data_IF_378264471012
#
_entry.id   IF_378264471012
#
_cell.length_a   1.000
_cell.length_b   1.000
_cell.length_c   1.000
_cell.angle_alpha   90.00
_cell.angle_beta   90.00
_cell.angle_gamma   90.00
#
_symmetry.space_group_name_H-M   'P 1'
#
loop_
_entity.id
_entity.type
_entity.pdbx_description
1 polymer ?
#
# COMPACT_ATOMS: atom_id res chain seq x y z
N UNK A 1 6.53 2.65 -14.86
CA UNK A 1 5.13 2.80 -13.89
C UNK A 1 5.67 2.48 -12.34
N UNK A 2 4.70 2.87 -11.70
CA UNK A 2 4.59 2.41 -10.27
C UNK A 2 3.14 2.44 -9.87
N UNK A 3 2.89 1.25 -9.11
CA UNK A 3 1.42 1.04 -8.91
C UNK A 3 1.53 0.97 -7.07
N UNK A 4 1.01 1.94 -6.37
CA UNK A 4 1.21 1.89 -5.10
C UNK A 4 -0.08 1.39 -4.35
N UNK A 5 -0.42 0.09 -4.19
CA UNK A 5 -1.44 -0.80 -2.95
C UNK A 5 -1.26 -0.13 -2.03
N UNK A 6 -2.29 0.41 -1.13
CA UNK A 6 -2.80 0.96 0.13
C UNK A 6 -3.33 0.58 0.10
N UNK A 7 -4.27 0.82 2.05
CA UNK A 7 -4.92 0.76 2.71
C UNK A 7 -4.85 0.28 4.11
N UNK A 8 -5.28 0.04 5.02
CA UNK A 8 -5.51 -0.49 6.19
C UNK A 8 -4.34 -1.63 6.86
N UNK A 9 -3.67 -1.41 7.96
CA UNK A 9 -2.67 -3.14 8.03
C UNK A 9 -3.88 -4.32 8.44
N UNK A 10 -3.50 -4.78 7.80
CA UNK A 10 -3.93 -6.31 7.72
C UNK A 10 -4.72 -6.27 6.07
N UNK A 11 -5.22 -5.07 5.62
CA UNK A 11 -5.48 -5.66 4.19
C UNK A 11 -5.09 -6.57 3.30
N UNK A 12 -4.15 -6.77 3.77
CA UNK A 12 -2.96 -8.12 2.49
C UNK A 12 -2.02 -7.13 1.34
N UNK A 13 -2.07 -5.58 1.48
CA UNK A 13 -0.73 -5.13 0.77
C UNK A 13 0.48 -5.65 0.12
N UNK A 14 1.24 -6.36 1.38
CA UNK A 14 2.39 -7.03 1.06
C UNK A 14 2.52 -8.46 0.61
N UNK A 15 0.78 -8.79 0.68
CA UNK A 15 1.04 -10.19 -0.02
C UNK A 15 0.70 -10.34 -1.39
N UNK A 16 -0.82 -9.28 -1.57
CA UNK A 16 -0.69 -8.78 -3.29
C UNK A 16 0.07 -7.92 -3.42
N UNK A 17 0.83 -7.36 -3.44
CA UNK A 17 1.96 -6.68 -4.00
C UNK A 17 3.27 -7.50 -4.14
N UNK A 18 3.75 -8.21 -3.27
CA UNK A 18 4.59 -9.21 -3.81
C UNK A 18 4.15 -10.34 -4.79
N UNK A 19 2.65 -10.63 -5.04
CA UNK A 19 2.12 -11.73 -5.92
C UNK A 19 2.24 -10.79 -7.51
N UNK A 20 1.64 -9.85 -7.49
CA UNK A 20 1.59 -8.96 -8.60
C UNK A 20 2.51 -8.90 -9.39
N UNK A 21 4.01 -8.04 -8.61
CA UNK A 21 5.39 -7.81 -8.69
C UNK A 21 5.61 -8.96 -9.48
N UNK A 22 5.38 -10.28 -8.94
CA UNK A 22 6.01 -11.49 -9.25
C UNK A 22 5.31 -11.30 -10.51
N UNK A 23 4.13 -11.47 -10.76
CA UNK A 23 3.40 -12.02 -12.16
C UNK A 23 3.54 -10.67 -13.55
N UNK A 24 3.89 -10.01 -13.05
CA UNK A 24 4.30 -9.05 -14.35
C UNK A 24 6.03 -9.11 -14.46
N UNK A 25 6.81 -8.95 -13.15
CA UNK A 25 8.02 -9.47 -13.36
C UNK A 25 8.75 -7.71 -12.80
N UNK A 26 8.17 -7.31 -12.24
CA UNK A 26 8.30 -5.97 -11.64
C UNK A 26 8.66 -6.10 -9.94
N UNK A 27 9.85 -5.06 -9.91
CA UNK A 27 9.96 -4.80 -8.55
C UNK A 27 9.39 -4.56 -7.52
N UNK A 28 9.63 -5.18 -6.61
CA UNK A 28 8.55 -4.98 -5.34
C UNK A 28 9.36 -4.21 -4.37
N UNK A 29 8.32 -3.41 -3.31
CA UNK A 29 9.07 -2.21 -2.49
C UNK A 29 8.47 -2.02 -1.44
N UNK A 30 8.73 -2.47 -0.19
CA UNK A 30 7.93 -2.42 1.28
C UNK A 30 8.48 -0.65 1.85
N UNK A 31 6.69 -0.24 1.41
CA UNK A 31 7.25 1.44 2.09
C UNK A 31 7.57 1.56 3.42
N UNK A 32 7.12 0.62 4.29
CA UNK A 32 7.49 0.81 5.73
C UNK A 32 9.21 0.45 5.66
N UNK A 33 9.98 0.07 5.12
CA UNK A 33 11.37 0.16 4.71
C UNK A 33 12.22 1.15 4.76
N UNK A 34 11.04 2.52 4.14
CA UNK A 34 11.55 4.08 4.81
C UNK A 34 11.47 4.92 5.49
N UNK A 35 10.63 3.98 6.75
CA UNK A 35 10.55 4.55 7.94
C UNK A 35 11.99 5.23 8.98
N UNK A 36 12.22 6.44 9.38
CA UNK A 36 13.31 7.16 10.17
C UNK A 36 13.29 5.87 11.21
N UNK A 37 14.38 5.36 12.03
CA UNK A 37 14.64 4.99 13.03
C UNK A 37 13.55 5.16 14.14
N UNK A 38 13.33 6.41 14.89
CA UNK A 38 12.57 6.91 15.43
C UNK A 38 11.10 6.39 15.41
N UNK A 39 10.24 6.08 13.95
CA UNK A 39 9.24 5.81 14.13
C UNK A 39 8.43 4.57 13.63
N UNK A 40 10.21 3.35 13.52
CA UNK A 40 10.24 1.95 13.63
C UNK A 40 9.89 1.95 15.68
N UNK A 41 10.47 2.81 16.33
CA UNK A 41 10.70 2.53 17.66
C UNK A 41 9.34 2.73 18.00
N UNK A 42 8.31 4.14 17.59
CA UNK A 42 7.14 4.18 17.71
C UNK A 42 6.22 2.87 18.07
N UNK A 43 6.53 2.78 16.42
CA UNK A 43 5.41 1.99 16.35
C UNK A 43 5.35 0.74 16.74
N UNK A 44 6.97 0.11 16.83
CA UNK A 44 6.92 -1.01 17.92
C UNK A 44 6.84 -1.05 19.31
N UNK A 45 6.62 0.21 19.66
CA UNK A 45 5.94 0.74 21.36
C UNK A 45 4.20 0.79 21.07
N UNK A 46 4.02 0.49 20.04
CA UNK A 46 2.46 0.41 19.87
C UNK A 46 1.78 2.44 19.84
N UNK A 47 2.91 2.79 19.42
CA UNK A 47 2.57 4.29 19.57
C UNK A 47 2.00 4.96 17.98
N UNK A 48 0.64 5.32 18.04
CA UNK A 48 0.54 5.78 16.37
C UNK A 48 1.75 7.48 16.26
N UNK A 49 1.72 7.29 14.58
CA UNK A 49 2.83 7.93 14.03
C UNK A 49 1.52 9.42 13.72
N UNK A 50 2.29 10.54 14.00
CA UNK A 50 1.27 11.75 13.88
C UNK A 50 1.99 12.07 12.60
N UNK A 51 1.41 13.56 11.85
CA UNK A 51 1.62 13.62 10.54
C UNK A 51 3.16 14.18 10.68
N UNK A 52 3.27 14.62 11.67
CA UNK A 52 4.38 15.48 11.71
C UNK A 52 5.70 13.89 11.13
N UNK A 53 5.18 12.93 12.04
CA UNK A 53 6.23 11.81 12.01
C UNK A 53 6.64 11.11 10.89
N UNK A 54 5.56 11.52 9.87
CA UNK A 54 5.05 10.40 8.64
C UNK A 54 6.10 11.35 7.77
N UNK A 55 5.95 12.98 7.66
CA UNK A 55 6.74 13.83 6.68
C UNK A 55 7.71 13.65 5.94
N UNK A 56 8.78 13.11 6.89
CA UNK A 56 10.00 12.72 6.58
C UNK A 56 10.60 10.74 5.74
N UNK A 57 9.43 9.96 6.18
CA UNK A 57 9.34 8.75 5.66
C UNK A 57 8.33 9.50 4.58
N UNK A 58 7.16 9.94 3.95
CA UNK A 58 6.89 10.18 2.69
C UNK A 58 7.78 10.48 1.69
N UNK A 59 8.97 11.86 2.26
CA UNK A 59 9.74 12.38 1.53
C UNK A 59 10.73 11.14 1.36
N UNK A 60 11.11 10.37 1.95
CA UNK A 60 12.10 9.63 1.57
C UNK A 60 11.65 8.31 0.34
N UNK A 61 10.16 8.22 0.36
CA UNK A 61 9.48 6.98 -0.53
C UNK A 61 9.47 8.13 -1.72
N UNK A 62 8.69 8.86 -1.47
CA UNK A 62 9.08 10.09 -2.91
C UNK A 62 10.47 9.83 -3.75
N UNK A 63 11.08 10.44 -3.30
CA UNK A 63 12.69 10.47 -3.48
C UNK A 63 13.07 8.85 -4.33
N UNK A 64 12.64 7.53 -3.93
CA UNK A 64 12.58 6.29 -4.19
C UNK A 64 11.79 5.99 -5.36
N UNK A 65 10.47 6.54 -5.55
CA UNK A 65 9.81 6.78 -6.77
C UNK A 65 9.81 7.27 -7.56
N UNK A 66 10.66 8.68 -7.49
CA UNK A 66 10.99 9.81 -8.62
C UNK A 66 12.59 9.26 -9.04
N UNK A 67 13.58 8.55 -8.43
CA UNK A 67 14.26 7.51 -8.97
C UNK A 67 13.96 6.80 -9.80
N UNK A 68 12.90 5.91 -9.29
CA UNK A 68 12.66 4.82 -10.29
C UNK A 68 12.19 5.06 -11.56
N UNK A 69 11.40 6.06 -11.90
CA UNK A 69 10.68 6.51 -12.71
C UNK A 69 11.31 7.35 -13.75
N UNK A 70 12.71 7.82 -12.80
CA UNK A 70 13.70 8.35 -14.17
C UNK A 70 14.72 7.28 -14.74
N UNK A 71 14.80 6.09 -13.86
CA UNK A 71 15.07 4.82 -14.08
C UNK A 71 15.12 4.15 -15.42
N UNK A 72 13.40 4.21 -15.29
CA UNK A 72 12.49 3.41 -16.51
C UNK A 72 12.08 2.24 -15.86
N UNK A 73 12.10 2.35 -14.38
CA UNK A 73 11.87 1.19 -13.54
C UNK A 73 10.24 0.90 -12.97
N UNK A 74 9.43 -0.41 -13.55
CA UNK A 74 8.36 -0.65 -12.99
C UNK A 74 8.37 -1.20 -11.54
N UNK A 75 7.63 -0.96 -10.86
CA UNK A 75 7.82 -1.09 -9.39
C UNK A 75 6.51 -1.26 -9.23
N UNK A 76 6.40 -2.23 -7.83
CA UNK A 76 4.82 -2.30 -6.84
C UNK A 76 5.25 -1.60 -5.78
N UNK A 77 4.76 -1.13 -4.91
CA UNK A 77 5.23 -0.41 -3.32
C UNK A 77 3.89 -0.84 -2.96
N UNK A 78 3.83 -1.46 -1.87
CA UNK A 78 2.91 -1.45 -0.25
C UNK A 78 3.28 -0.62 0.33
N UNK A 79 2.03 0.11 0.84
CA UNK A 79 2.12 1.39 1.72
C UNK A 79 0.97 1.85 2.32
N UNK A 80 0.88 2.31 3.40
CA UNK A 80 -0.55 2.47 3.79
C UNK A 80 -1.11 3.44 3.46
N UNK A 81 -0.55 4.57 3.51
CA UNK A 81 -0.88 5.76 2.47
C UNK A 81 -2.48 6.46 2.56
N UNK A 82 -2.82 6.22 3.82
CA UNK A 82 -4.27 6.49 4.45
C UNK A 82 -4.80 7.61 4.19
N UNK A 83 -4.59 8.68 4.34
CA UNK A 83 -4.83 10.15 3.92
C UNK A 83 -4.80 10.48 2.81
N UNK A 84 -5.52 11.63 2.25
CA UNK A 84 -5.70 11.87 0.62
C UNK A 84 -3.95 12.63 0.70
N UNK A 85 -3.65 13.43 1.20
CA UNK A 85 -2.62 14.31 1.48
C UNK A 85 -1.40 13.56 1.66
N UNK A 86 -1.16 12.50 1.44
CA UNK A 86 -0.28 11.37 1.72
C UNK A 86 -0.18 10.81 0.18
N UNK A 87 -0.65 10.96 -0.39
CA UNK A 87 -1.34 9.96 -1.61
C UNK A 87 -0.60 11.44 -2.83
N UNK A 88 -1.86 12.39 -2.49
CA UNK A 88 -0.52 13.53 -3.14
C UNK A 88 0.48 13.76 -3.17
N UNK A 89 1.99 13.61 -2.07
CA UNK A 89 2.57 13.61 -1.94
C UNK A 89 3.40 12.97 -2.70
N UNK A 90 2.98 11.73 -2.72
CA UNK A 90 3.32 10.58 -3.59
C UNK A 90 3.46 10.00 -4.97
N UNK A 91 2.22 11.27 -5.51
CA UNK A 91 1.86 11.07 -6.86
C UNK A 91 2.83 12.24 -7.85
N UNK A 92 4.28 11.31 -7.38
CA UNK A 92 5.41 12.13 -8.38
C UNK A 92 4.99 12.23 -10.28
N UNK A 93 4.00 11.40 -10.85
CA UNK A 93 3.71 11.97 -12.30
C UNK A 93 2.45 10.99 -12.34
N UNK A 94 1.86 11.10 -13.67
CA UNK A 94 0.60 10.57 -13.75
C UNK A 94 1.06 8.73 -14.13
N UNK A 95 2.27 8.64 -14.52
CA UNK A 95 2.73 7.18 -14.48
C UNK A 95 2.75 6.83 -12.80
N UNK A 96 2.30 7.17 -11.36
CA UNK A 96 2.13 6.64 -10.68
C UNK A 96 0.49 6.13 -10.22
N UNK A 97 0.19 5.36 -10.13
CA UNK A 97 -0.99 4.89 -9.97
C UNK A 97 -1.17 4.24 -8.68
N UNK A 98 -3.02 4.26 -8.17
CA UNK A 98 -3.23 3.92 -6.86
C UNK A 98 -4.32 2.75 -7.21
N UNK A 99 -4.34 1.89 -6.04
CA UNK A 99 -4.98 0.74 -5.70
C UNK A 99 -5.52 0.43 -4.08
N UNK A 100 -6.52 1.13 -3.84
CA UNK A 100 -6.85 0.54 -2.28
C UNK A 100 -7.43 -0.57 -2.15
N UNK A 101 -7.11 -1.20 -1.27
CA UNK A 101 -7.36 -2.42 -0.94
C UNK A 101 -8.39 -2.39 -0.21
N UNK A 102 -9.75 -2.80 -0.14
CA UNK A 102 -10.97 -1.98 1.06
C UNK A 102 -11.90 -3.56 1.61
N UNK A 103 -11.55 -3.46 2.76
CA UNK A 103 -12.21 -4.45 3.83
C UNK A 103 -13.11 -3.76 4.75
N UNK A 104 -13.72 -4.19 4.86
CA UNK A 104 -14.76 -3.86 6.61
C UNK A 104 -13.52 -4.17 7.89
N UNK A 105 -14.04 -3.75 8.66
CA UNK A 105 -12.92 -4.18 9.70
C UNK A 105 -12.95 -5.56 10.59
N UNK A 106 -14.20 -5.94 10.76
CA UNK A 106 -14.61 -7.10 10.93
C UNK A 106 -13.74 -8.25 10.25
N UNK A 107 -13.49 -7.78 8.56
CA UNK A 107 -12.88 -8.90 7.71
C UNK A 107 -11.44 -8.72 8.40
N UNK A 108 -10.97 -7.56 8.02
CA UNK A 108 -9.63 -6.87 8.27
C UNK A 108 -9.08 -7.66 10.04
N UNK A 109 -9.04 -7.34 10.83
CA UNK A 109 -9.71 -7.91 12.06
C UNK A 109 -9.14 -9.22 12.06
N UNK A 110 -10.14 -10.27 11.62
CA UNK A 110 -10.26 -11.48 11.44
C UNK A 110 -8.79 -12.21 10.61
N UNK A 111 -8.60 -10.92 9.55
CA UNK A 111 -7.05 -11.25 9.07
C UNK A 111 -6.01 -11.43 9.55
N UNK A 112 -5.66 -10.57 10.56
CA UNK A 112 -4.57 -10.04 11.34
C UNK A 112 -4.73 -10.77 12.55
N UNK A 113 -5.68 -11.21 12.95
CA UNK A 113 -5.72 -12.40 14.11
C UNK A 113 -5.19 -14.12 13.41
N UNK A 114 -5.25 -14.27 12.75
CA UNK A 114 -4.69 -15.70 11.86
C UNK A 114 -3.37 -15.30 11.15
N UNK A 115 -2.87 -14.32 11.61
CA UNK A 115 -1.85 -14.07 11.15
C UNK A 115 -0.85 -14.54 12.78
N UNK A 116 0.17 -15.84 12.69
CA UNK A 116 0.83 -16.31 13.34
C UNK A 116 1.62 -15.09 13.62
N UNK A 117 2.20 -14.61 15.02
CA UNK A 117 3.27 -13.66 15.17
C UNK A 117 3.23 -12.40 15.00
N UNK A 118 1.71 -11.66 14.24
CA UNK A 118 1.07 -10.36 14.60
C UNK A 118 0.09 -10.15 15.46
N UNK A 119 0.80 -9.51 16.30
CA UNK A 119 0.11 -8.80 17.76
C UNK A 119 -0.77 -7.66 16.99
N UNK A 120 -1.24 -6.92 16.43
CA UNK A 120 -1.80 -5.99 16.54
C UNK A 120 -2.27 -4.93 17.39
N UNK A 121 -2.12 -4.12 18.28
CA UNK A 121 -3.47 -3.77 18.83
C UNK A 121 -4.52 -3.07 18.37
N UNK A 122 -5.22 -3.70 18.79
CA UNK A 122 -7.07 -3.44 17.98
C UNK A 122 -7.06 -2.07 18.37
N UNK A 123 -6.52 -1.17 19.16
CA UNK A 123 -7.10 0.37 19.24
C UNK A 123 -6.02 0.84 17.81
N UNK A 124 -5.02 0.37 17.82
CA UNK A 124 -4.19 0.93 16.32
C UNK A 124 -5.11 0.41 14.88
N UNK A 125 -5.76 -1.04 14.84
CA UNK A 125 -6.75 -0.72 14.03
C UNK A 125 -7.75 -0.10 13.95
N UNK A 126 -8.24 0.44 14.65
CA UNK A 126 -9.44 1.66 14.65
C UNK A 126 -9.15 2.77 14.42
N UNK A 127 -7.84 2.99 14.98
CA UNK A 127 -7.11 4.40 14.15
C UNK A 127 -6.58 4.18 13.03
N UNK A 128 -6.46 3.51 12.59
CA UNK A 128 -6.25 3.36 10.70
C UNK A 128 -7.34 3.47 9.92
N UNK A 129 -8.54 3.03 10.60
CA UNK A 129 -9.68 3.37 9.89
C UNK A 129 -10.11 4.14 9.69
N UNK A 130 -9.97 5.00 10.96
CA UNK A 130 -10.12 6.50 11.38
C UNK A 130 -9.14 7.44 10.13
N UNK A 131 -8.64 7.07 10.30
CA UNK A 131 -7.52 8.02 9.58
C UNK A 131 -7.46 7.46 7.81
N UNK A 132 -8.48 6.63 7.43
CA UNK A 132 -8.46 6.52 6.31
C UNK A 132 -9.72 7.03 5.56
N UNK A 133 -8.52 7.91 4.51
CA UNK A 133 -9.75 8.87 3.89
C UNK A 133 -9.93 7.89 2.32
N UNK A 134 -11.35 7.25 1.61
CA UNK A 134 -11.28 6.94 0.52
C UNK A 134 -11.42 7.77 -0.51
N UNK A 135 -10.15 7.07 -1.56
CA UNK A 135 -10.56 7.90 -2.70
C UNK A 135 -11.42 8.56 -3.05
N UNK A 136 -11.52 10.16 -3.54
CA UNK A 136 -12.71 10.34 -4.41
C UNK A 136 -12.53 10.14 -5.80
N UNK A 137 -13.27 10.69 -6.59
CA UNK A 137 -13.39 10.31 -8.08
C UNK A 137 -12.13 11.20 -9.05
N UNK A 138 -11.74 12.20 -8.55
CA UNK A 138 -10.65 13.38 -8.48
C UNK A 138 -9.23 12.34 -8.55
N UNK A 139 -8.97 11.69 -7.62
CA UNK A 139 -7.54 10.95 -7.58
C UNK A 139 -7.40 10.11 -8.62
N UNK A 140 -8.23 9.51 -9.26
CA UNK A 140 -8.11 8.28 -10.33
C UNK A 140 -7.50 6.94 -9.50
N UNK A 141 -7.81 6.60 -8.81
CA UNK A 141 -7.38 5.75 -7.84
C UNK A 141 -8.57 4.56 -8.15
N UNK A 142 -7.39 3.38 -7.97
CA UNK A 142 -8.66 1.59 -8.38
C UNK A 142 -8.97 1.51 -6.73
N UNK A 143 -10.43 1.01 -6.47
CA UNK A 143 -10.33 0.16 -5.43
C UNK A 143 -11.03 -1.12 -4.92
N UNK A 144 -10.10 -2.22 -5.07
CA UNK A 144 -10.09 -3.75 -4.91
C UNK A 144 -10.89 -4.11 -3.74
N UNK A 145 -12.33 -4.54 -3.52
CA UNK A 145 -12.68 -5.35 -2.84
C UNK A 145 -12.11 -6.68 -1.92
N UNK A 146 -11.48 -6.57 -0.76
CA UNK A 146 -11.42 -8.10 -0.61
C UNK A 146 -12.36 -8.83 -0.50
N UNK A 147 -12.73 -9.87 -1.69
CA UNK A 147 -13.39 -10.73 -1.73
C UNK A 147 -12.52 -12.03 -2.56
N UNK A 148 -12.63 -13.03 -2.00
CA UNK A 148 -11.95 -13.91 -2.82
C UNK A 148 -10.14 -14.49 -2.60
N UNK A 149 -9.56 -14.83 -3.55
CA UNK A 149 -8.19 -15.30 -3.02
C UNK A 149 -7.25 -14.23 -3.58
N UNK A 150 -5.84 -14.15 -2.61
CA UNK A 150 -5.05 -13.35 -3.83
C UNK A 150 -4.68 -13.56 -5.04
N UNK A 151 -5.12 -14.46 -5.55
CA UNK A 151 -4.92 -14.44 -6.95
C UNK A 151 -6.06 -14.05 -7.65
N UNK A 152 -7.49 -13.93 -7.47
CA UNK A 152 -8.34 -13.00 -7.94
C UNK A 152 -8.19 -11.99 -7.93
N UNK A 153 -7.55 -11.27 -6.87
CA UNK A 153 -7.44 -9.76 -6.44
C UNK A 153 -6.56 -9.31 -7.59
N UNK A 154 -5.67 -9.95 -7.64
CA UNK A 154 -4.26 -9.86 -8.18
C UNK A 154 -4.79 -9.71 -9.87
N UNK A 155 -5.65 -10.79 -10.57
CA UNK A 155 -5.98 -10.44 -11.68
C UNK A 155 -6.99 -9.21 -12.26
N UNK A 156 -7.95 -9.04 -10.96
CA UNK A 156 -9.20 -7.66 -10.88
C UNK A 156 -8.08 -6.52 -10.76
N UNK A 157 -7.20 -6.09 -10.05
CA UNK A 157 -5.86 -5.69 -10.46
C UNK A 157 -5.02 -5.03 -11.75
N UNK A 158 -4.82 -6.43 -12.33
CA UNK A 158 -4.10 -6.04 -13.62
C UNK A 158 -5.44 -5.38 -14.59
N UNK A 159 -6.81 -6.05 -14.72
CA UNK A 159 -7.93 -5.49 -15.34
C UNK A 159 -8.33 -4.46 -15.37
N UNK A 160 -8.52 -3.83 -14.05
CA UNK A 160 -8.54 -2.41 -13.82
C UNK A 160 -7.48 -1.37 -14.19
N UNK A 161 -6.56 -1.79 -14.00
CA UNK A 161 -5.07 -0.76 -14.07
C UNK A 161 -5.05 -1.12 -15.79
N UNK A 162 -5.41 -2.14 -16.58
CA UNK A 162 -4.67 -2.76 -18.24
C UNK A 162 -3.42 -2.71 -18.00
N UNK A 163 -2.77 -3.64 -17.21
CA UNK A 163 -1.76 -4.01 -17.18
C UNK A 163 -1.37 -6.10 -17.94
N UNK A 164 -0.17 -5.14 -19.07
CA UNK A 164 -0.01 -6.91 -19.42
C UNK A 164 0.77 -7.21 -18.64
N UNK A 165 0.35 -8.47 -18.45
CA UNK A 165 1.59 -9.88 -17.76
C UNK A 165 2.60 -10.18 -18.74
N UNK A 166 3.23 -10.44 -18.20
CA UNK A 166 4.54 -11.24 -19.32
C UNK A 166 4.50 -12.39 -19.68
N UNK A 167 3.55 -12.12 -20.79
CA UNK A 167 3.19 -13.91 -21.50
C UNK A 167 4.19 -15.09 -20.99
N UNK A 168 4.29 -15.73 -19.98
CA UNK A 168 5.07 -16.86 -20.02
C UNK A 168 4.87 -17.39 -21.32
N UNK A 169 6.05 -17.52 -21.89
CA UNK A 169 7.02 -17.88 -22.91
C UNK A 169 7.35 -19.26 -22.20
#
# INVERSE_FOLDING_TARGET
MIVIIFGVSGAGKTTIGKLLAKRLGWRFLEADDFHPRVNVEKMRDGLPLTDEDRWPWLERLREQLTRSLAAKENAIVACSALKRTYRERLRVSDDVKFVLLRGDYALVEKQLQSRRGHFMNPDLLRSQFADLEEPESDEEAVTIELRGTPQELVEDIKTKLRLAGKDSK
#
